data_IF_488181087761
#
_entry.id   IF_488181087761
#
_cell.length_a   1.000
_cell.length_b   1.000
_cell.length_c   1.000
_cell.angle_alpha   90.00
_cell.angle_beta   90.00
_cell.angle_gamma   90.00
#
_symmetry.space_group_name_H-M   'P 1'
#
loop_
_entity.id
_entity.type
_entity.pdbx_description
1 polymer ?
#
# COMPACT_ATOMS: atom_id res chain seq x y z
N UNK A 1 -19.18 13.63 -11.06
CA UNK A 1 -18.31 13.89 -9.96
C UNK A 1 -19.32 13.06 -8.95
N UNK A 2 -18.28 11.71 -8.85
CA UNK A 2 -18.78 10.61 -8.33
C UNK A 2 -18.34 10.90 -6.66
N UNK A 3 -19.21 10.50 -5.42
CA UNK A 3 -19.23 11.05 -4.35
C UNK A 3 -18.38 10.11 -3.20
N UNK A 4 -17.28 10.75 -2.28
CA UNK A 4 -16.56 9.26 -1.55
C UNK A 4 -17.10 9.04 -1.04
N UNK A 5 -16.81 7.71 -0.77
CA UNK A 5 -17.22 7.07 0.25
C UNK A 5 -17.00 7.37 1.75
N UNK A 6 -17.94 7.14 3.22
CA UNK A 6 -17.39 7.54 4.45
C UNK A 6 -16.18 7.17 5.03
N UNK A 7 -15.38 7.85 5.62
CA UNK A 7 -14.43 7.26 6.79
C UNK A 7 -14.92 5.71 7.43
N UNK A 8 -16.17 5.94 8.18
CA UNK A 8 -16.80 4.94 8.49
C UNK A 8 -16.74 3.77 7.68
N UNK A 9 -17.27 3.88 6.53
CA UNK A 9 -17.07 2.50 5.53
C UNK A 9 -15.79 2.34 4.91
N UNK A 10 -14.80 2.97 4.65
CA UNK A 10 -13.59 2.79 4.22
C UNK A 10 -13.07 2.09 5.96
N UNK A 11 -13.09 2.68 6.62
CA UNK A 11 -12.54 1.98 7.89
C UNK A 11 -13.06 0.59 8.36
N UNK A 12 -14.17 0.04 7.75
CA UNK A 12 -14.69 -0.86 9.02
C UNK A 12 -15.69 -2.32 7.79
N UNK A 13 -14.68 -1.83 6.55
CA UNK A 13 -15.01 -2.87 5.32
C UNK A 13 -13.91 -3.41 4.24
N UNK A 14 -13.00 -4.12 4.55
CA UNK A 14 -11.74 -3.76 4.08
C UNK A 14 -11.47 -5.57 3.87
N UNK A 15 -10.16 -5.76 3.03
CA UNK A 15 -9.90 -7.05 2.45
C UNK A 15 -8.40 -6.75 3.26
N UNK A 16 -7.59 -7.12 3.95
CA UNK A 16 -6.61 -7.56 4.78
C UNK A 16 -6.43 -8.81 4.79
N UNK A 17 -5.91 -9.37 4.54
CA UNK A 17 -6.18 -11.03 4.58
C UNK A 17 -5.09 -11.19 6.17
N UNK A 18 -3.88 -10.40 6.10
CA UNK A 18 -3.33 -10.52 7.33
C UNK A 18 -3.62 -10.62 8.27
N UNK A 19 -4.90 -9.71 8.79
CA UNK A 19 -5.75 -9.50 10.08
C UNK A 19 -6.49 -9.90 10.28
N UNK A 20 -6.85 -11.14 9.03
CA UNK A 20 -8.36 -11.86 9.14
C UNK A 20 -9.01 -11.81 7.88
N UNK A 21 -9.66 -12.61 7.11
CA UNK A 21 -10.76 -13.27 6.03
C UNK A 21 -11.94 -12.67 5.97
N UNK A 22 -12.49 -12.21 7.42
CA UNK A 22 -13.99 -11.36 7.48
C UNK A 22 -13.88 -9.94 6.82
N UNK A 23 -14.29 -9.42 6.63
CA UNK A 23 -14.81 -7.68 6.03
C UNK A 23 -14.86 -7.07 7.28
N UNK A 24 -14.61 -7.36 8.66
CA UNK A 24 -15.02 -6.65 9.52
C UNK A 24 -13.85 -7.10 10.21
N UNK A 25 -12.52 -8.16 10.42
CA UNK A 25 -11.82 -9.11 11.24
C UNK A 25 -10.35 -7.93 10.75
N UNK A 26 -10.22 -7.21 9.76
CA UNK A 26 -8.89 -5.84 9.49
C UNK A 26 -8.86 -4.45 10.60
N UNK A 27 -10.48 -4.49 10.92
CA UNK A 27 -10.80 -3.39 11.66
C UNK A 27 -10.79 -3.99 13.07
N UNK A 28 -11.01 -4.99 13.35
CA UNK A 28 -11.08 -5.80 14.87
C UNK A 28 -9.90 -5.84 15.38
N UNK A 29 -8.79 -6.44 14.28
CA UNK A 29 -7.50 -6.85 14.84
C UNK A 29 -6.55 -5.61 14.12
N UNK A 30 -6.97 -4.19 13.96
CA UNK A 30 -5.69 -3.24 13.50
C UNK A 30 -4.79 -3.27 14.55
N UNK A 31 -5.05 -3.10 15.52
CA UNK A 31 -4.46 -2.87 16.95
C UNK A 31 -2.19 -3.66 17.25
N UNK A 32 -3.17 -5.21 16.10
CA UNK A 32 -1.79 -5.77 15.81
C UNK A 32 -0.93 -5.59 15.10
N UNK A 33 -1.08 -5.39 14.21
CA UNK A 33 0.02 -4.62 12.69
C UNK A 33 0.32 -3.16 13.76
N UNK A 34 1.85 -3.07 14.05
CA UNK A 34 3.28 -2.60 14.58
C UNK A 34 3.26 -1.88 13.18
N UNK A 35 3.68 -0.28 13.79
CA UNK A 35 3.91 0.44 12.72
C UNK A 35 5.38 1.63 13.22
N UNK A 36 5.83 1.27 13.74
CA UNK A 36 6.83 2.10 14.42
C UNK A 36 8.23 1.57 13.51
N UNK A 37 8.81 2.43 13.47
CA UNK A 37 9.89 2.00 12.95
C UNK A 37 10.01 1.34 11.66
N UNK A 38 9.09 1.54 10.99
CA UNK A 38 8.75 1.07 9.48
C UNK A 38 9.86 1.82 8.34
N UNK A 39 10.83 0.29 7.46
CA UNK A 39 11.37 0.68 6.74
C UNK A 39 11.23 0.16 5.47
N UNK A 40 10.85 0.96 4.42
CA UNK A 40 10.96 0.85 2.87
C UNK A 40 12.02 0.39 2.32
N UNK A 41 12.12 -0.72 2.01
CA UNK A 41 13.83 -1.36 1.10
C UNK A 41 13.31 -1.24 -0.37
N UNK A 42 14.21 -1.08 -1.19
CA UNK A 42 14.51 -1.01 -2.43
C UNK A 42 15.66 -1.41 -3.22
N UNK A 43 15.53 -2.74 -3.77
CA UNK A 43 16.48 -3.39 -3.82
C UNK A 43 16.49 -4.00 -5.20
N UNK A 44 17.57 -5.47 -5.67
CA UNK A 44 17.08 -6.03 -6.67
C UNK A 44 17.73 -5.25 -7.70
N UNK A 45 17.53 -5.00 -9.19
CA UNK A 45 17.85 -4.71 -10.47
C UNK A 45 17.91 -2.97 -10.35
N UNK A 46 18.40 -2.21 -9.60
CA UNK A 46 18.83 -1.14 -9.24
C UNK A 46 20.49 -0.87 -9.02
N UNK A 47 21.08 0.54 -9.55
CA UNK A 47 22.08 1.07 -9.49
C UNK A 47 22.46 1.57 -7.74
N UNK A 48 21.28 2.22 -7.18
CA UNK A 48 21.10 2.64 -5.80
C UNK A 48 20.17 1.94 -5.18
N UNK A 49 20.60 0.73 -4.36
CA UNK A 49 19.40 0.26 -2.97
C UNK A 49 19.29 1.21 -2.54
N UNK A 50 18.08 1.55 -2.20
CA UNK A 50 17.74 2.23 -0.92
C UNK A 50 16.97 1.59 0.54
N UNK A 51 17.16 1.88 1.40
CA UNK A 51 16.43 1.71 2.93
C UNK A 51 15.78 3.11 3.31
N UNK A 52 14.59 3.45 3.63
CA UNK A 52 14.36 4.60 3.72
C UNK A 52 13.13 4.60 4.96
N UNK A 53 13.67 5.28 6.09
CA UNK A 53 12.05 5.45 7.29
C UNK A 53 11.09 5.77 6.51
N UNK A 54 9.78 5.06 6.77
CA UNK A 54 8.54 5.44 6.24
C UNK A 54 7.87 7.38 6.70
N UNK A 55 8.62 7.46 7.67
CA UNK A 55 8.43 8.84 8.28
C UNK A 55 9.06 9.87 8.01
N UNK A 56 10.09 9.63 7.15
CA UNK A 56 11.24 10.45 6.05
C UNK A 56 10.35 10.63 4.89
N UNK A 57 9.59 9.95 4.40
CA UNK A 57 8.84 9.95 3.16
C UNK A 57 7.47 11.11 3.05
N UNK A 58 7.05 11.36 4.67
CA UNK A 58 6.40 12.32 4.88
C UNK A 58 7.28 13.47 4.37
N UNK A 59 8.22 13.56 5.21
CA UNK A 59 8.79 15.37 4.85
C UNK A 59 9.74 15.69 3.77
N UNK A 60 10.46 14.30 2.58
CA UNK A 60 10.81 14.18 1.41
C UNK A 60 10.44 15.03 0.17
N UNK A 61 8.78 14.24 0.50
CA UNK A 61 7.84 14.23 -0.67
C UNK A 61 6.49 14.89 -0.73
N UNK A 62 6.30 15.80 -1.50
CA UNK A 62 5.33 16.47 -1.08
C UNK A 62 4.15 15.82 -1.44
N UNK A 63 3.27 15.92 -0.51
CA UNK A 63 1.86 14.87 -0.78
C UNK A 63 0.68 14.95 -1.43
N UNK A 64 -0.19 14.99 -2.14
CA UNK A 64 -1.61 15.38 -2.68
C UNK A 64 -2.28 14.69 -2.78
N UNK A 65 -3.60 14.74 -2.65
CA UNK A 65 -4.86 14.31 -2.29
C UNK A 65 -5.20 13.79 -4.09
N UNK A 66 -5.57 12.32 -4.04
CA UNK A 66 -6.06 11.98 -5.42
C UNK A 66 -7.28 11.24 -5.19
N UNK A 67 -8.45 11.23 -5.80
CA UNK A 67 -9.30 10.38 -5.44
C UNK A 67 -9.62 9.24 -6.54
N UNK A 68 -9.44 8.09 -5.99
CA UNK A 68 -9.37 7.11 -6.80
C UNK A 68 -10.58 5.96 -6.32
N UNK A 69 -11.43 5.37 -7.77
CA UNK A 69 -12.36 4.22 -7.28
C UNK A 69 -11.16 3.20 -7.32
N UNK A 70 -11.33 2.23 -6.02
CA UNK A 70 -11.04 1.17 -5.63
C UNK A 70 -12.26 0.16 -5.98
N UNK A 71 -11.37 -1.08 -7.09
CA UNK A 71 -12.42 -1.91 -7.39
C UNK A 71 -11.46 -3.13 -6.71
N UNK A 72 -12.48 -4.03 -5.67
CA UNK A 72 -12.43 -5.32 -5.73
C UNK A 72 -12.25 -6.25 -5.77
N UNK A 73 -11.59 -7.75 -6.54
CA UNK A 73 -11.77 -8.29 -7.25
C UNK A 73 -13.08 -9.35 -6.33
N UNK A 74 -13.65 -9.10 -5.13
CA UNK A 74 -15.32 -9.70 -4.71
C UNK A 74 -16.25 -8.47 -5.52
N UNK A 75 -15.67 -7.96 -6.17
CA UNK A 75 -17.17 -6.94 -7.31
C UNK A 75 -17.66 -5.92 -6.03
N UNK A 76 -17.20 -5.34 -5.52
CA UNK A 76 -17.39 -4.22 -4.63
C UNK A 76 -16.43 -3.31 -4.41
N UNK A 77 -16.91 -1.95 -4.79
CA UNK A 77 -15.51 -0.79 -4.89
C UNK A 77 -16.24 0.46 -4.15
N UNK A 78 -15.51 0.88 -3.95
CA UNK A 78 -15.24 2.18 -3.03
C UNK A 78 -14.56 3.55 -3.99
N UNK A 79 -15.10 5.11 -3.31
CA UNK A 79 -14.23 6.15 -4.04
C UNK A 79 -13.73 6.46 -2.61
N UNK A 80 -11.84 6.58 -2.56
CA UNK A 80 -11.19 6.86 -1.76
C UNK A 80 -10.67 8.17 -2.14
N UNK A 81 -10.35 9.27 -1.09
CA UNK A 81 -9.49 10.23 -1.33
C UNK A 81 -7.75 10.12 -0.46
N UNK A 82 -7.19 9.57 -1.19
CA UNK A 82 -6.13 8.98 -0.93
C UNK A 82 -4.83 9.84 -0.40
N UNK A 83 -4.05 9.95 0.08
CA UNK A 83 -3.18 11.00 0.54
C UNK A 83 -1.72 10.67 0.28
N UNK A 84 -0.99 10.72 -1.18
CA UNK A 84 0.67 10.24 -1.18
C UNK A 84 1.29 10.85 -2.23
N UNK A 85 1.69 10.44 -3.43
CA UNK A 85 3.21 10.90 -3.95
C UNK A 85 3.36 9.95 -5.01
N UNK A 86 3.65 10.46 -6.19
CA UNK A 86 3.91 9.43 -7.24
C UNK A 86 5.05 8.03 -6.92
N UNK A 87 4.83 6.82 -7.38
CA UNK A 87 5.53 5.63 -7.01
C UNK A 87 7.03 6.05 -8.21
N UNK A 88 6.82 6.41 -8.79
CA UNK A 88 8.22 6.53 -9.80
C UNK A 88 9.19 7.77 -9.19
N UNK A 89 8.71 8.44 -8.35
CA UNK A 89 9.67 9.63 -7.91
C UNK A 89 10.91 8.30 -6.89
N UNK A 90 10.46 7.47 -6.59
CA UNK A 90 10.78 6.49 -5.44
C UNK A 90 12.03 5.57 -6.95
N UNK A 91 11.25 5.18 -7.34
CA UNK A 91 12.01 3.91 -8.91
C UNK A 91 13.51 4.98 -9.53
N UNK A 92 13.20 5.81 -9.84
CA UNK A 92 13.79 6.92 -10.38
C UNK A 92 15.30 6.98 -9.67
N UNK A 93 15.17 7.31 -8.04
CA UNK A 93 15.67 7.50 -7.00
C UNK A 93 16.45 6.45 -7.09
N UNK A 94 16.54 5.08 -7.29
CA UNK A 94 16.89 3.89 -6.83
C UNK A 94 17.77 3.44 -8.56
N UNK A 95 17.30 4.39 -9.67
CA UNK A 95 17.91 4.31 -10.52
C UNK A 95 17.88 2.71 -11.15
N UNK A 96 16.69 2.00 -11.96
CA UNK A 96 17.10 0.64 -12.40
C UNK A 96 17.37 0.51 -13.55
N UNK A 97 17.96 -0.83 -13.24
CA UNK A 97 19.18 -0.87 -14.47
C UNK A 97 18.25 -1.25 -15.78
N UNK A 98 18.87 -1.39 -16.54
CA UNK A 98 17.97 -1.90 -18.29
C UNK A 98 17.74 -3.29 -18.44
N UNK A 99 18.04 -4.07 -17.85
CA UNK A 99 17.49 -5.17 -17.58
C UNK A 99 16.06 -5.72 -16.39
N UNK A 100 15.77 -4.41 -15.63
CA UNK A 100 14.61 -4.35 -15.12
C UNK A 100 13.81 -4.29 -15.83
N UNK A 101 12.67 -5.57 -15.57
CA UNK A 101 11.08 -5.42 -16.50
C UNK A 101 10.17 -5.50 -15.24
N UNK A 102 10.36 -5.53 -14.31
CA UNK A 102 8.90 -5.70 -13.69
C UNK A 102 9.40 -5.04 -11.87
N UNK A 103 8.26 -4.32 -11.29
CA UNK A 103 8.62 -4.35 -9.75
C UNK A 103 7.77 -5.03 -8.86
N UNK A 104 8.52 -5.56 -7.99
CA UNK A 104 7.66 -6.69 -7.17
C UNK A 104 7.87 -5.96 -5.64
N UNK A 105 6.24 -6.28 -5.23
CA UNK A 105 6.13 -5.78 -4.09
C UNK A 105 5.98 -7.11 -2.86
N UNK A 106 6.45 -6.87 -1.99
CA UNK A 106 6.27 -7.75 -0.66
C UNK A 106 5.85 -6.70 0.45
N UNK A 107 4.72 -7.65 0.96
CA UNK A 107 4.91 -7.01 2.08
C UNK A 107 4.85 -8.16 3.63
N UNK A 108 4.77 -7.20 5.12
CA UNK A 108 5.68 -8.17 5.97
C UNK A 108 5.14 -9.19 5.96
N UNK A 109 6.25 -10.51 6.82
CA UNK A 109 6.02 -11.19 7.55
C UNK A 109 6.15 -11.24 8.56
N UNK A 110 5.17 -10.95 9.42
CA UNK A 110 5.22 -11.29 11.37
C UNK A 110 3.64 -12.24 11.36
N UNK A 111 3.97 -13.14 11.43
CA UNK A 111 3.12 -14.40 12.06
C UNK A 111 2.26 -14.21 13.54
N UNK A 112 3.20 -13.43 14.18
CA UNK A 112 2.79 -13.17 15.75
C UNK A 112 1.81 -12.07 16.58
N UNK A 113 1.94 -11.34 15.03
CA UNK A 113 1.58 -10.20 15.66
C UNK A 113 -0.20 -10.20 14.37
N UNK A 114 -0.20 -10.89 13.21
CA UNK A 114 -0.83 -11.06 11.94
C UNK A 114 -1.32 -12.46 12.19
N UNK A 115 -2.75 -12.25 12.44
CA UNK A 115 -2.98 -13.80 12.86
C UNK A 115 -3.48 -14.40 11.41
N UNK A 116 -4.25 -13.88 10.61
CA UNK A 116 -4.29 -13.92 8.92
C UNK A 116 -3.00 -15.16 8.81
N UNK A 117 -2.03 -14.39 8.87
CA UNK A 117 -0.64 -14.85 8.07
C UNK A 117 -0.45 -16.77 8.96
N UNK A 118 -1.25 -17.09 9.67
CA UNK A 118 -1.03 -18.10 10.25
C UNK A 118 -1.69 -19.28 9.79
N UNK A 119 -2.97 -19.08 8.74
CA UNK A 119 -3.60 -19.66 8.09
C UNK A 119 -3.07 -19.87 6.35
N UNK A 120 -3.41 -20.82 5.75
CA UNK A 120 -2.71 -20.97 4.49
C UNK A 120 -3.88 -20.42 3.55
N UNK A 121 -4.27 -19.43 3.76
CA UNK A 121 -5.62 -18.57 2.56
C UNK A 121 -4.53 -18.03 1.65
N UNK A 122 -3.68 -17.43 1.82
CA UNK A 122 -2.76 -16.87 0.85
C UNK A 122 -1.32 -17.88 1.32
N UNK A 123 -0.70 -17.34 0.21
CA UNK A 123 1.06 -17.56 0.07
C UNK A 123 1.83 -16.18 0.80
N UNK A 124 2.22 -16.70 1.84
CA UNK A 124 2.97 -15.57 3.13
C UNK A 124 4.35 -15.25 2.86
N UNK A 125 4.87 -14.28 2.56
CA UNK A 125 3.93 -12.90 2.68
C UNK A 125 3.28 -12.48 1.16
N UNK A 126 2.54 -11.81 1.26
CA UNK A 126 1.98 -11.52 0.27
C UNK A 126 2.68 -10.73 -0.82
N UNK A 127 2.32 -11.09 -1.70
CA UNK A 127 3.34 -10.15 -3.21
C UNK A 127 2.70 -9.95 -4.13
N UNK A 128 2.75 -8.96 -4.42
CA UNK A 128 2.62 -8.01 -5.67
C UNK A 128 3.21 -7.70 -6.83
N UNK A 129 3.20 -7.34 -8.34
CA UNK A 129 4.06 -7.18 -9.15
C UNK A 129 3.05 -6.12 -9.85
N UNK A 130 3.84 -5.01 -11.06
CA UNK A 130 3.93 -4.44 -11.72
C UNK A 130 4.88 -4.75 -13.16
N UNK A 131 4.47 -4.26 -13.94
CA UNK A 131 5.37 -3.89 -15.05
C UNK A 131 6.32 -2.51 -14.94
N UNK A 132 7.53 -2.56 -15.14
CA UNK A 132 7.94 -0.72 -15.01
C UNK A 132 7.25 0.13 -15.47
N UNK A 133 6.55 0.01 -16.78
CA UNK A 133 6.08 1.00 -17.44
C UNK A 133 4.75 1.37 -15.91
N UNK A 134 4.19 0.27 -16.20
CA UNK A 134 2.53 0.64 -14.76
C UNK A 134 3.54 0.96 -13.88
N UNK A 135 4.49 0.44 -12.79
CA UNK A 135 5.17 1.33 -11.84
C UNK A 135 5.54 2.67 -11.99
N UNK A 136 6.06 3.27 -13.10
CA UNK A 136 6.55 4.58 -13.46
C UNK A 136 5.56 5.27 -14.15
N UNK A 137 3.60 4.71 -14.13
CA UNK A 137 2.85 5.31 -14.58
C UNK A 137 2.68 6.59 -13.21
N UNK A 138 2.36 7.98 -13.70
CA UNK A 138 2.30 9.23 -12.53
C UNK A 138 1.04 9.06 -11.69
N UNK A 139 -0.11 8.19 -11.97
CA UNK A 139 -1.41 8.04 -11.48
C UNK A 139 -1.03 6.50 -10.44
N UNK A 140 0.07 5.63 -10.47
CA UNK A 140 0.47 4.76 -9.75
C UNK A 140 0.84 5.60 -8.53
N UNK A 141 0.54 5.67 -7.03
CA UNK A 141 0.88 6.21 -6.11
C UNK A 141 1.50 5.32 -4.94
N UNK A 142 2.54 5.90 -4.06
CA UNK A 142 2.58 4.91 -3.00
C UNK A 142 1.74 6.23 -1.67
N UNK A 143 0.88 5.36 -1.04
CA UNK A 143 -0.36 6.24 -0.47
C UNK A 143 0.39 6.11 1.22
N UNK A 144 0.10 7.31 2.09
CA UNK A 144 0.72 7.72 3.47
C UNK A 144 -0.86 8.26 4.55
N UNK A 145 -1.47 8.32 3.62
CA UNK A 145 -3.04 8.44 4.08
C UNK A 145 -4.21 8.47 3.24
N UNK A 146 -5.20 8.78 4.03
CA UNK A 146 -6.52 8.87 3.34
C UNK A 146 -7.13 10.04 4.17
N UNK A 147 -8.43 10.78 3.89
CA UNK A 147 -9.06 11.90 4.30
C UNK A 147 -8.78 13.23 5.12
N UNK A 148 -7.25 13.48 4.78
CA UNK A 148 -6.52 14.26 5.60
C UNK A 148 -5.48 14.02 6.62
N UNK A 149 -5.82 12.36 6.78
CA UNK A 149 -5.39 11.85 7.72
C UNK A 149 -4.17 10.29 7.15
N UNK A 150 -3.16 10.40 8.72
CA UNK A 150 -2.49 9.46 8.60
C UNK A 150 -3.47 7.96 8.01
N UNK A 151 -2.77 7.07 7.39
CA UNK A 151 -3.70 5.93 6.98
C UNK A 151 -3.61 4.77 8.10
N UNK A 152 -5.14 4.68 8.16
CA UNK A 152 -5.30 3.40 9.23
C UNK A 152 -4.89 2.54 8.90
N UNK A 153 -4.48 1.75 10.20
CA UNK A 153 -3.73 0.08 9.82
C UNK A 153 -4.91 -0.88 9.26
N UNK A 154 -6.26 -1.12 9.29
CA UNK A 154 -6.63 -1.93 8.18
C UNK A 154 -6.84 -1.55 7.10
N UNK A 155 -6.33 -0.04 6.75
CA UNK A 155 -6.08 0.30 5.45
C UNK A 155 -5.09 0.25 4.43
N UNK A 156 -4.08 -0.26 5.30
CA UNK A 156 -2.43 -0.72 4.86
C UNK A 156 -1.87 0.22 4.89
N UNK A 157 -1.39 0.60 6.74
CA UNK A 157 -0.45 1.65 7.28
C UNK A 157 0.54 0.59 7.42
N UNK A 158 2.01 1.61 7.39
CA UNK A 158 2.42 2.68 7.34
C UNK A 158 1.98 3.20 5.57
N UNK A 159 2.45 2.68 4.74
CA UNK A 159 2.62 2.89 3.55
C UNK A 159 1.71 1.71 2.76
N UNK A 160 1.20 2.17 1.68
CA UNK A 160 0.76 0.94 0.53
C UNK A 160 0.54 1.41 -0.51
N UNK A 161 0.50 0.84 -1.68
CA UNK A 161 0.53 0.77 -3.52
C UNK A 161 -0.98 1.55 -3.66
N UNK A 162 -1.26 2.34 -4.18
CA UNK A 162 -2.75 2.73 -4.88
C UNK A 162 -2.12 2.67 -6.59
N UNK A 163 -3.06 1.85 -7.75
CA UNK A 163 -3.12 1.56 -8.61
C UNK A 163 -4.32 1.71 -9.10
N UNK A 164 -4.44 3.04 -10.12
CA UNK A 164 -5.89 2.84 -10.80
C UNK A 164 -5.47 2.16 -12.13
N UNK A 165 -6.88 0.86 -12.10
CA UNK A 165 -6.95 -0.25 -13.20
C UNK A 165 -8.13 0.09 -14.20
N UNK A 166 -7.72 0.12 -15.11
CA UNK A 166 -8.88 0.44 -16.21
C UNK A 166 -10.23 -0.39 -15.89
#
# INVERSE_FOLDING_TARGET
NEQTNTIKQITSYNNFYELGSGKRDPMINADRLKTENWKLIIDGLVENPLILDVEDLVKNYPLEERIYRLRCVEAWSMVIPWIGFELNKLIKKSKPLSSAKYVAFESILDKDNLPGQKRNTLNWPYREGLRLDEAMNPLTIISLGLYGRVLPNQNGSPIRLVVPWK
#
